data_IF_285936014547
#
_entry.id   IF_285936014547
#
_cell.length_a   1.000
_cell.length_b   1.000
_cell.length_c   1.000
_cell.angle_alpha   90.00
_cell.angle_beta   90.00
_cell.angle_gamma   90.00
#
_symmetry.space_group_name_H-M   'P 1'
#
loop_
_entity.id
_entity.type
_entity.pdbx_description
1 polymer ?
#
# COMPACT_ATOMS: atom_id res chain seq x y z
N UNK A 1 -25.73 -14.09 6.66
CA UNK A 1 -24.73 -13.15 7.20
C UNK A 1 -23.67 -12.70 6.24
N UNK A 2 -24.17 -13.41 4.92
CA UNK A 2 -22.60 -12.28 3.74
C UNK A 2 -23.15 -10.57 3.75
N UNK A 3 -24.44 -10.35 3.49
CA UNK A 3 -24.76 -8.78 2.99
C UNK A 3 -24.58 -8.00 4.29
N UNK A 4 -24.27 -8.59 5.67
CA UNK A 4 -23.61 -7.41 6.55
C UNK A 4 -22.09 -7.03 6.01
N UNK A 5 -21.65 -8.24 6.25
CA UNK A 5 -20.08 -8.23 6.14
C UNK A 5 -19.66 -7.10 4.95
N UNK A 6 -20.25 -7.77 3.44
CA UNK A 6 -20.09 -6.55 2.79
C UNK A 6 -20.79 -5.13 2.79
N UNK A 7 -21.45 -5.25 3.37
CA UNK A 7 -21.65 -3.74 3.68
C UNK A 7 -21.31 -3.27 4.88
N UNK A 8 -20.55 -3.77 5.70
CA UNK A 8 -19.66 -3.62 6.62
C UNK A 8 -18.05 -3.14 5.93
N UNK A 9 -17.80 -3.99 5.32
CA UNK A 9 -16.96 -3.63 4.37
C UNK A 9 -16.73 -2.65 3.61
N UNK A 10 -17.79 -2.62 2.80
CA UNK A 10 -18.50 -1.05 2.00
C UNK A 10 -18.32 0.06 2.51
N UNK A 11 -18.67 -0.16 4.06
CA UNK A 11 -18.72 1.24 5.20
C UNK A 11 -17.87 1.50 5.49
N UNK A 12 -16.62 0.72 5.96
CA UNK A 12 -15.39 0.55 6.15
C UNK A 12 -14.49 1.33 5.11
N UNK A 13 -14.65 1.00 3.80
CA UNK A 13 -14.09 1.17 2.75
C UNK A 13 -14.42 3.01 2.53
N UNK A 14 -15.74 3.34 2.68
CA UNK A 14 -16.33 4.58 2.38
C UNK A 14 -15.87 5.41 3.39
N UNK A 15 -15.45 5.13 4.45
CA UNK A 15 -15.21 6.08 6.02
C UNK A 15 -13.51 6.35 5.85
N UNK A 16 -12.60 5.39 4.85
CA UNK A 16 -11.77 5.20 4.90
C UNK A 16 -11.50 5.78 3.80
N UNK A 17 -12.09 5.68 2.48
CA UNK A 17 -11.40 6.51 0.88
C UNK A 17 -12.72 7.31 1.02
N UNK A 18 -13.10 7.93 1.92
CA UNK A 18 -13.89 9.48 2.20
C UNK A 18 -13.87 9.81 3.35
N UNK A 19 -12.82 10.91 3.22
CA UNK A 19 -12.97 11.84 4.49
C UNK A 19 -14.55 12.72 3.81
N UNK A 20 -15.61 12.88 4.77
CA UNK A 20 -16.27 13.63 4.03
C UNK A 20 -15.91 15.28 3.79
N UNK A 21 -15.91 15.55 2.46
CA UNK A 21 -16.42 16.99 2.11
C UNK A 21 -15.77 18.02 0.89
N UNK A 22 -14.22 17.99 0.93
CA UNK A 22 -14.22 18.44 -0.47
C UNK A 22 -12.29 17.70 -1.22
N UNK A 23 -12.82 17.21 -2.22
CA UNK A 23 -11.72 16.94 -2.79
C UNK A 23 -10.89 17.75 -3.90
N UNK A 24 -10.10 18.64 -2.86
CA UNK A 24 -9.49 19.45 -2.82
C UNK A 24 -7.52 18.82 -3.13
N UNK A 25 -7.98 19.02 -4.82
CA UNK A 25 -6.42 18.32 -5.50
C UNK A 25 -5.20 18.08 -4.98
N UNK A 26 -4.85 19.18 -3.86
CA UNK A 26 -3.66 19.36 -3.06
C UNK A 26 -3.28 18.14 -2.08
N UNK A 27 -5.04 17.29 -1.72
CA UNK A 27 -4.86 16.11 -0.62
C UNK A 27 -4.14 14.99 -1.21
N UNK A 28 -4.27 14.82 -2.78
CA UNK A 28 -4.43 13.90 -3.04
C UNK A 28 -2.63 13.43 -3.37
N UNK A 29 -1.65 14.90 -3.64
CA UNK A 29 -0.16 14.82 -3.12
C UNK A 29 0.33 13.78 -2.36
N UNK A 30 0.88 12.63 -2.78
CA UNK A 30 1.52 11.78 -1.74
C UNK A 30 0.95 10.72 -1.44
N UNK A 31 -0.48 10.89 -0.73
CA UNK A 31 -1.52 9.42 -0.46
C UNK A 31 -1.70 8.76 -1.41
N UNK A 32 -1.52 8.85 -2.80
CA UNK A 32 -1.47 8.14 -4.24
C UNK A 32 -0.25 7.00 -4.08
N UNK A 33 0.64 7.38 -4.01
CA UNK A 33 2.18 6.53 -3.92
C UNK A 33 1.93 5.44 -2.61
N UNK A 34 1.52 6.16 -1.55
CA UNK A 34 1.65 4.94 -0.47
C UNK A 34 -0.09 4.12 -0.64
N UNK A 35 -1.12 4.44 -1.25
CA UNK A 35 -2.18 3.55 -1.62
C UNK A 35 -1.37 2.41 -2.76
N UNK A 36 -1.04 2.89 -3.58
CA UNK A 36 0.09 1.80 -4.27
C UNK A 36 0.05 0.54 -3.18
N UNK A 37 1.59 1.23 -2.25
CA UNK A 37 1.98 0.38 -1.41
C UNK A 37 0.79 -0.66 -1.06
N UNK A 38 0.23 -0.02 -0.29
CA UNK A 38 -1.09 -0.69 0.40
C UNK A 38 -1.66 -1.73 -0.11
N UNK A 39 -2.17 -1.68 -1.71
CA UNK A 39 -3.20 -2.61 -2.69
C UNK A 39 -2.20 -3.35 -3.37
N UNK A 40 -1.04 -3.24 -3.20
CA UNK A 40 0.39 -4.21 -3.43
C UNK A 40 0.31 -5.29 -2.18
N UNK A 41 0.76 -4.60 -1.06
CA UNK A 41 1.05 -5.72 0.02
C UNK A 41 -0.09 -6.34 -0.06
N UNK A 42 -1.66 -5.98 -0.15
CA UNK A 42 -2.39 -6.72 0.26
C UNK A 42 -3.04 -7.67 -0.92
N UNK A 43 -2.10 -7.97 -1.57
CA UNK A 43 -2.29 -8.66 -2.97
C UNK A 43 -4.04 -8.74 -3.16
N UNK A 44 -4.97 -7.20 -3.50
CA UNK A 44 -6.26 -7.32 -3.67
C UNK A 44 -7.12 -7.58 -2.99
N UNK A 45 -6.86 -8.49 -2.01
CA UNK A 45 -7.58 -9.02 -0.70
C UNK A 45 -8.04 -7.85 0.42
N UNK A 46 -9.00 -7.35 0.48
CA UNK A 46 -9.40 -6.77 2.01
C UNK A 46 -8.98 -6.60 2.95
N UNK A 47 -8.81 -7.84 3.65
CA UNK A 47 -8.44 -8.14 5.14
C UNK A 47 -6.88 -8.07 4.13
N UNK A 48 -5.86 -8.29 3.81
CA UNK A 48 -4.71 -7.85 3.15
C UNK A 48 -4.38 -6.20 3.30
N UNK A 49 -5.60 -5.53 2.70
CA UNK A 49 -5.73 -4.47 2.37
C UNK A 49 -5.62 -3.49 3.74
N UNK A 50 -6.42 -3.84 5.04
CA UNK A 50 -6.57 -3.47 6.04
C UNK A 50 -5.04 -4.41 6.75
N UNK A 51 -5.05 -4.91 6.73
CA UNK A 51 -3.49 -5.12 7.29
C UNK A 51 -2.40 -4.50 6.66
N UNK A 52 -2.13 -3.96 5.62
CA UNK A 52 -1.28 -3.64 4.90
C UNK A 52 -1.34 -2.09 5.63
N UNK A 53 -2.71 -1.70 5.32
CA UNK A 53 -2.55 0.03 5.70
C UNK A 53 -2.53 0.20 7.11
N UNK A 54 -2.57 -0.55 7.94
CA UNK A 54 -2.49 -0.56 9.56
C UNK A 54 -0.44 -0.39 9.01
N UNK A 55 0.32 -1.25 9.00
CA UNK A 55 1.51 -1.36 8.85
C UNK A 55 2.16 -0.41 8.25
N UNK A 56 1.30 0.13 6.99
CA UNK A 56 1.54 1.89 6.40
C UNK A 56 1.48 2.61 7.28
N UNK A 57 0.43 2.74 8.04
CA UNK A 57 -0.03 4.28 8.74
C UNK A 57 1.09 3.67 10.39
N UNK A 58 1.57 2.65 10.90
CA UNK A 58 2.72 2.81 12.08
C UNK A 58 4.12 3.08 10.97
N UNK A 59 3.95 2.48 9.85
CA UNK A 59 5.13 3.50 9.54
C UNK A 59 5.85 5.48 9.17
N UNK A 60 4.37 5.73 8.99
CA UNK A 60 4.31 6.88 8.70
C UNK A 60 4.46 7.78 9.83
N UNK A 61 3.49 7.38 10.85
CA UNK A 61 3.59 7.67 12.53
C UNK A 61 4.77 7.73 12.96
N UNK A 62 5.58 6.52 12.68
CA UNK A 62 6.75 5.98 13.20
C UNK A 62 7.84 6.99 12.51
N UNK A 63 8.21 7.28 11.48
CA UNK A 63 8.62 8.03 10.70
C UNK A 63 8.45 9.33 10.89
N UNK A 64 7.50 9.63 11.61
CA UNK A 64 6.95 11.52 11.81
C UNK A 64 7.30 11.08 13.39
N UNK A 65 7.08 10.27 14.04
CA UNK A 65 8.39 10.31 15.31
C UNK A 65 9.80 10.26 15.44
N UNK A 66 10.53 9.83 14.67
CA UNK A 66 11.65 9.59 14.32
C UNK A 66 12.18 10.85 13.53
N UNK A 67 11.34 11.49 12.55
CA UNK A 67 11.87 12.53 11.87
C UNK A 67 11.90 13.56 13.27
N UNK A 68 10.76 14.06 14.51
CA UNK A 68 10.91 14.82 15.67
C UNK A 68 12.08 14.37 16.51
N UNK A 69 12.23 13.24 16.91
CA UNK A 69 13.22 12.54 18.02
C UNK A 69 14.91 12.87 17.83
N UNK A 70 14.67 12.70 16.52
CA UNK A 70 16.12 12.18 16.02
C UNK A 70 16.75 13.30 14.94
N UNK A 71 15.89 14.33 14.42
CA UNK A 71 16.03 15.36 13.49
C UNK A 71 16.25 14.58 11.79
N UNK A 72 15.13 14.06 11.39
CA UNK A 72 15.92 13.07 10.32
C UNK A 72 14.52 13.90 9.59
N UNK A 73 15.22 14.35 8.12
CA UNK A 73 14.41 15.32 6.98
C UNK A 73 13.35 14.09 6.50
N UNK A 74 12.47 15.04 6.10
CA UNK A 74 10.98 14.10 5.82
C UNK A 74 11.48 13.26 4.34
N UNK A 75 12.62 13.74 3.70
CA UNK A 75 13.01 13.04 2.80
C UNK A 75 13.59 11.65 2.73
N UNK A 76 13.52 11.02 4.22
CA UNK A 76 14.20 9.87 4.75
C UNK A 76 12.78 9.23 4.39
N UNK A 77 11.77 9.73 5.41
CA UNK A 77 10.48 9.00 5.63
C UNK A 77 9.87 8.74 3.82
N UNK A 78 9.85 9.49 2.70
CA UNK A 78 9.47 9.34 1.56
C UNK A 78 10.65 7.98 1.15
N UNK A 79 11.89 8.56 0.88
CA UNK A 79 12.86 7.42 0.59
C UNK A 79 12.67 5.89 1.33
N UNK A 80 12.35 5.74 2.58
CA UNK A 80 11.68 4.66 3.06
C UNK A 80 10.63 3.72 2.32
N UNK A 81 9.33 4.49 2.23
CA UNK A 81 8.48 4.49 1.52
C UNK A 81 8.71 3.85 -0.20
N UNK A 82 9.81 4.85 -0.85
CA UNK A 82 10.25 4.15 -1.60
C UNK A 82 11.04 2.80 -1.87
N UNK A 83 11.82 2.78 -0.81
CA UNK A 83 12.58 1.51 -1.13
C UNK A 83 11.62 0.56 -0.62
N UNK A 84 10.37 0.46 0.19
CA UNK A 84 9.39 -0.44 0.61
C UNK A 84 8.34 -0.94 -1.24
N UNK A 85 8.47 -0.29 -1.52
CA UNK A 85 7.21 -0.14 -2.99
C UNK A 85 8.34 -1.00 -3.29
N UNK A 86 9.81 -0.74 -4.11
CA UNK A 86 11.07 -1.33 -4.60
C UNK A 86 10.66 -2.68 -4.31
N UNK A 87 11.38 -3.25 -3.01
CA UNK A 87 11.22 -4.67 -3.06
C UNK A 87 9.85 -4.93 -3.13
N UNK A 88 8.97 -4.37 -2.58
CA UNK A 88 7.83 -5.49 -3.08
C UNK A 88 7.47 -5.61 -4.53
N UNK A 89 7.85 -4.65 -5.32
CA UNK A 89 7.48 -4.87 -6.58
C UNK A 89 8.68 -5.63 -7.32
N UNK A 90 9.62 -5.78 -6.90
CA UNK A 90 11.12 -6.73 -6.90
C UNK A 90 10.79 -7.94 -6.71
N UNK A 91 9.71 -8.73 -5.23
CA UNK A 91 9.18 -9.85 -5.00
C UNK A 91 8.26 -10.11 -6.11
N UNK A 92 7.25 -9.24 -6.09
CA UNK A 92 6.03 -9.55 -7.18
C UNK A 92 6.30 -10.01 -8.28
N UNK A 93 7.31 -8.97 -9.07
CA UNK A 93 7.55 -9.50 -10.18
C UNK A 93 8.21 -10.69 -10.03
N UNK A 94 9.19 -10.95 -9.34
CA UNK A 94 10.18 -12.38 -9.15
C UNK A 94 9.31 -13.72 -8.60
N UNK A 95 8.40 -13.20 -7.86
CA UNK A 95 7.08 -14.27 -7.76
C UNK A 95 6.06 -15.05 -9.30
N UNK A 96 5.95 -13.50 -9.65
CA UNK A 96 5.12 -13.90 -10.99
C UNK A 96 5.64 -14.04 -12.35
N UNK A 97 7.12 -13.64 -12.48
CA UNK A 97 7.81 -14.28 -13.07
C UNK A 97 7.85 -16.07 -12.75
N UNK A 98 7.13 -16.51 -12.99
CA UNK A 98 6.81 -18.24 -13.48
C UNK A 98 7.78 -18.66 -14.85
N UNK A 99 8.98 -19.04 -14.60
CA UNK A 99 10.11 -19.03 -15.63
C UNK A 99 9.38 -20.09 -16.05
N UNK A 100 8.44 -20.29 -17.35
CA UNK A 100 8.53 -21.16 -18.46
C UNK A 100 9.50 -21.29 -19.51
N UNK A 101 10.31 -21.87 -18.62
CA UNK A 101 11.37 -22.83 -19.73
C UNK A 101 10.44 -23.34 -20.55
N UNK A 102 9.89 -22.56 -21.70
CA UNK A 102 9.59 -23.15 -22.97
C UNK A 102 10.53 -23.75 -23.58
N UNK A 103 10.50 -25.07 -23.43
CA UNK A 103 11.81 -26.28 -24.10
C UNK A 103 10.81 -26.03 -25.12
N UNK A 104 11.57 -25.69 -26.50
CA UNK A 104 11.38 -25.70 -27.59
C UNK A 104 11.49 -26.61 -28.04
N UNK A 105 10.91 -28.22 -28.12
CA UNK A 105 11.12 -29.63 -28.76
C UNK A 105 11.40 -28.73 -30.04
N UNK A 106 12.25 -29.02 -31.06
CA UNK A 106 12.68 -28.79 -32.01
C UNK A 106 12.53 -30.19 -32.50
N UNK A 107 11.35 -30.30 -33.43
CA UNK A 107 10.46 -31.80 -34.17
C UNK A 107 10.98 -30.81 -35.85
#
# INVERSE_FOLDING_TARGET
MGMSGILAGLAGMFEVAGPAGKISIDFASGYGFTAIIVAFLGRLHPIGILLAGLLMALTYVGGDIAQSNIGLPSAAIQAFQGMLLFFLLAVDLLSNYRIRFNLKEAH
#
